data_IF_450489012192
#
_entry.id   IF_450489012192
#
_cell.length_a   1.000
_cell.length_b   1.000
_cell.length_c   1.000
_cell.angle_alpha   90.00
_cell.angle_beta   90.00
_cell.angle_gamma   90.00
#
_symmetry.space_group_name_H-M   'P 1'
#
loop_
_entity.id
_entity.type
_entity.pdbx_description
1 polymer ?
#
# COMPACT_ATOMS: atom_id res chain seq x y z
N UNK A 1 3.00 -2.60 15.66
CA UNK A 1 2.46 -1.13 15.40
C UNK A 1 0.84 -1.41 15.86
N UNK A 2 -0.18 -2.06 15.21
CA UNK A 2 -1.36 -2.30 15.17
C UNK A 2 -1.89 -2.29 17.41
N UNK A 3 -1.06 -2.77 18.07
CA UNK A 3 -1.54 -2.69 19.81
C UNK A 3 -1.41 -1.48 19.83
N UNK A 4 -1.47 0.00 19.43
CA UNK A 4 -1.52 1.40 19.76
C UNK A 4 -3.00 1.75 19.50
N UNK A 5 -2.83 1.37 17.64
CA UNK A 5 -3.31 2.49 17.00
C UNK A 5 -5.00 1.88 16.72
N UNK A 6 -5.15 0.54 16.83
CA UNK A 6 -6.77 0.01 16.95
C UNK A 6 -7.26 0.37 18.22
N UNK A 7 -7.03 0.22 19.39
CA UNK A 7 -7.08 0.03 20.59
C UNK A 7 -7.63 1.46 21.31
N UNK A 8 -6.82 2.52 21.18
CA UNK A 8 -6.83 3.74 21.58
C UNK A 8 -7.65 4.59 21.05
N UNK A 9 -8.12 4.83 19.76
CA UNK A 9 -9.49 4.96 19.67
C UNK A 9 -11.16 4.34 20.10
N UNK A 10 -10.85 2.94 20.31
CA UNK A 10 -12.07 2.19 21.11
C UNK A 10 -12.59 2.73 22.35
N UNK A 11 -11.60 2.50 22.76
CA UNK A 11 -11.16 3.07 24.11
C UNK A 11 -11.57 5.00 24.67
N UNK A 12 -10.79 5.43 24.02
CA UNK A 12 -11.34 6.50 23.57
C UNK A 12 -12.90 7.06 23.08
N UNK A 13 -13.24 6.44 21.98
CA UNK A 13 -14.63 6.37 21.84
C UNK A 13 -15.25 5.60 23.18
N UNK A 14 -15.26 4.86 24.11
CA UNK A 14 -15.90 4.27 25.02
C UNK A 14 -15.95 5.64 26.22
N UNK A 15 -14.81 5.97 26.18
CA UNK A 15 -15.04 7.67 27.15
C UNK A 15 -16.38 8.41 27.10
N UNK A 16 -15.86 9.17 25.59
CA UNK A 16 -16.59 9.89 24.76
C UNK A 16 -18.15 9.70 25.02
N UNK A 17 -18.74 8.34 24.81
CA UNK A 17 -19.92 7.80 24.75
C UNK A 17 -20.51 7.51 26.77
N UNK A 18 -19.22 7.86 26.99
CA UNK A 18 -19.57 7.70 28.70
C UNK A 18 -19.87 6.38 29.96
N UNK A 19 -19.63 5.56 28.95
CA UNK A 19 -19.41 4.25 29.49
C UNK A 19 -17.77 3.80 30.10
N UNK A 20 -17.24 5.08 30.63
CA UNK A 20 -16.23 5.02 31.30
C UNK A 20 -15.98 6.68 31.96
N UNK A 21 -15.67 6.64 33.48
CA UNK A 21 -15.96 7.69 34.21
C UNK A 21 -14.80 8.40 33.77
N UNK A 22 -13.55 7.69 33.86
CA UNK A 22 -12.27 8.54 33.32
C UNK A 22 -11.55 7.98 31.99
N UNK A 23 -11.10 9.04 31.53
CA UNK A 23 -10.03 9.23 30.20
C UNK A 23 -9.07 7.79 30.50
N UNK A 24 -9.10 6.37 29.60
CA UNK A 24 -8.37 5.31 29.79
C UNK A 24 -6.72 5.72 29.16
N UNK A 25 -7.16 6.60 28.47
CA UNK A 25 -5.52 6.88 27.48
C UNK A 25 -4.91 8.43 27.77
N UNK A 26 -5.35 8.76 29.04
CA UNK A 26 -5.02 9.99 29.79
C UNK A 26 -3.48 9.67 30.13
N UNK A 27 -2.48 10.61 29.83
CA UNK A 27 -1.12 10.39 30.48
C UNK A 27 0.08 9.30 29.59
N UNK A 28 -0.69 8.94 28.61
CA UNK A 28 0.19 7.84 27.61
C UNK A 28 0.53 8.01 26.65
N UNK A 29 1.45 7.50 26.42
CA UNK A 29 2.42 8.51 25.47
C UNK A 29 2.97 7.37 24.68
N UNK A 30 2.77 8.04 22.85
CA UNK A 30 2.54 7.37 21.82
C UNK A 30 3.72 6.80 21.50
N UNK A 31 3.76 5.35 20.88
CA UNK A 31 5.10 5.24 20.16
C UNK A 31 5.21 6.03 19.03
N UNK A 32 6.64 5.78 19.05
CA UNK A 32 7.47 6.65 18.59
C UNK A 32 7.75 6.03 17.27
N UNK A 33 7.01 6.76 15.75
CA UNK A 33 6.90 6.18 14.29
C UNK A 33 8.32 5.97 14.15
N UNK A 34 9.27 5.23 13.92
CA UNK A 34 10.46 5.08 13.30
C UNK A 34 10.49 4.88 12.37
N UNK A 35 10.32 6.01 11.27
CA UNK A 35 10.30 5.21 9.65
C UNK A 35 11.48 4.17 9.41
N UNK A 36 11.03 3.34 8.52
CA UNK A 36 11.98 2.85 8.15
C UNK A 36 12.88 3.62 7.38
N UNK A 37 13.87 2.92 6.32
CA UNK A 37 14.78 3.91 5.48
C UNK A 37 14.36 3.09 4.39
N UNK A 38 13.77 4.00 3.60
CA UNK A 38 13.05 3.38 2.11
C UNK A 38 14.16 3.71 1.18
N UNK A 39 14.91 2.83 0.55
CA UNK A 39 15.58 2.51 -0.86
C UNK A 39 14.86 2.83 -1.89
N UNK A 40 14.71 3.65 -2.53
CA UNK A 40 14.59 4.23 -3.78
C UNK A 40 15.06 3.57 -5.01
N UNK A 41 15.10 2.37 -5.96
CA UNK A 41 15.29 1.82 -6.55
C UNK A 41 16.17 2.96 -7.72
N UNK A 42 17.56 2.69 -8.27
CA UNK A 42 18.19 3.41 -9.29
C UNK A 42 18.16 2.56 -10.33
N UNK A 43 18.06 3.71 -11.56
CA UNK A 43 17.81 3.48 -12.80
C UNK A 43 18.60 2.34 -13.46
N UNK A 44 19.59 2.13 -12.98
CA UNK A 44 20.64 0.97 -13.15
C UNK A 44 20.14 -0.22 -12.56
N UNK A 45 19.37 -0.34 -11.46
CA UNK A 45 18.86 -1.17 -10.90
C UNK A 45 17.43 -1.71 -11.64
N UNK A 46 16.78 -0.73 -11.64
CA UNK A 46 15.63 -1.18 -13.04
C UNK A 46 15.98 -2.11 -14.26
N UNK A 47 17.04 -1.03 -15.38
CA UNK A 47 17.53 -1.75 -16.22
C UNK A 47 17.78 -3.45 -16.25
N UNK A 48 18.50 -3.72 -14.82
CA UNK A 48 18.99 -5.18 -14.85
C UNK A 48 17.72 -5.93 -13.82
N UNK A 49 16.70 -5.24 -13.34
CA UNK A 49 15.55 -6.23 -13.17
C UNK A 49 14.77 -6.49 -14.27
N UNK A 50 15.00 -5.49 -15.15
CA UNK A 50 13.84 -5.98 -16.12
C UNK A 50 14.59 -6.87 -17.08
N UNK A 51 15.49 -7.52 -16.89
CA UNK A 51 16.58 -8.98 -17.67
C UNK A 51 16.24 -9.80 -17.94
N UNK A 52 15.87 -9.55 -15.78
CA UNK A 52 15.55 -11.39 -15.33
C UNK A 52 14.08 -11.88 -14.58
N UNK A 53 13.24 -10.59 -15.12
CA UNK A 53 11.39 -10.72 -14.74
C UNK A 53 11.28 -11.62 -15.53
N UNK A 54 10.22 -12.18 -15.43
CA UNK A 54 9.31 -12.83 -16.30
C UNK A 54 7.96 -11.73 -17.27
N UNK A 55 7.80 -11.84 -18.20
CA UNK A 55 6.38 -10.71 -18.57
C UNK A 55 5.59 -10.38 -18.45
N UNK A 56 5.02 -11.09 -17.09
CA UNK A 56 3.80 -10.32 -15.91
C UNK A 56 5.04 -9.52 -15.31
N UNK A 57 6.08 -9.52 -14.83
CA UNK A 57 6.49 -8.53 -13.68
C UNK A 57 7.02 -7.83 -14.68
N UNK A 58 7.63 -7.86 -15.99
CA UNK A 58 8.12 -6.79 -16.56
C UNK A 58 7.29 -5.53 -16.98
N UNK A 59 6.06 -6.12 -17.10
CA UNK A 59 4.76 -5.23 -16.98
C UNK A 59 4.37 -4.30 -16.15
N UNK A 60 4.51 -5.28 -14.86
CA UNK A 60 4.13 -3.97 -13.43
C UNK A 60 5.52 -3.09 -12.55
N UNK A 61 6.49 -3.83 -13.34
CA UNK A 61 7.77 -2.49 -12.95
C UNK A 61 7.73 -1.29 -13.88
N UNK A 62 7.54 -1.59 -15.47
CA UNK A 62 7.20 -0.98 -15.99
C UNK A 62 6.35 0.01 -15.77
N UNK A 63 4.83 -0.01 -15.68
CA UNK A 63 3.56 0.14 -15.26
C UNK A 63 4.70 1.30 -13.66
N UNK A 64 4.81 0.66 -12.43
CA UNK A 64 5.26 1.12 -11.41
C UNK A 64 5.78 2.33 -12.06
N UNK A 65 7.27 1.82 -12.30
CA UNK A 65 8.40 2.66 -12.29
C UNK A 65 8.12 4.03 -13.56
N UNK A 66 7.18 4.21 -14.58
CA UNK A 66 7.21 4.53 -15.42
C UNK A 66 5.80 5.95 -15.58
N UNK A 67 4.84 5.25 -14.88
CA UNK A 67 3.88 6.05 -14.77
C UNK A 67 3.28 6.29 -13.13
N UNK A 68 4.04 5.52 -12.23
CA UNK A 68 3.68 5.55 -10.54
C UNK A 68 2.78 4.78 -10.11
N UNK A 69 2.10 3.91 -10.80
CA UNK A 69 1.48 2.97 -9.92
C UNK A 69 1.67 2.06 -8.98
N UNK A 70 0.63 2.13 -8.27
CA UNK A 70 0.77 1.49 -6.98
C UNK A 70 0.97 -0.22 -6.71
N UNK A 71 1.49 -1.08 -6.03
CA UNK A 71 1.55 -2.39 -6.96
C UNK A 71 0.17 -3.17 -7.08
N UNK A 72 -0.53 -2.90 -6.39
CA UNK A 72 -1.86 -3.32 -6.78
C UNK A 72 -2.74 -2.72 -8.28
N UNK A 73 -2.24 -1.46 -8.61
CA UNK A 73 -2.79 -0.84 -9.51
C UNK A 73 -2.16 -1.27 -11.00
N UNK A 74 -0.77 -1.79 -10.89
CA UNK A 74 0.02 -2.28 -11.81
C UNK A 74 -0.43 -4.02 -12.17
N UNK A 75 -0.71 -4.18 -11.20
CA UNK A 75 -1.44 -6.38 -11.28
C UNK A 75 -2.80 -5.53 -12.03
N UNK A 76 -3.56 -5.14 -12.00
CA UNK A 76 -5.04 -4.47 -12.57
C UNK A 76 -4.89 -3.94 -13.58
N UNK A 77 -3.62 -3.87 -14.49
CA UNK A 77 -4.02 -3.26 -15.83
C UNK A 77 -4.04 -4.18 -16.82
N UNK A 78 -5.29 -3.10 -17.68
CA UNK A 78 -5.98 -4.04 -18.39
C UNK A 78 -5.84 -2.58 -19.58
N UNK A 79 -5.73 -3.26 -20.85
CA UNK A 79 -5.09 -2.60 -22.37
C UNK A 79 -7.08 -2.00 -22.53
N UNK A 80 -7.72 -2.17 -22.02
CA UNK A 80 -9.08 -1.50 -22.13
C UNK A 80 -9.18 -0.05 -21.85
N UNK A 81 -8.45 0.14 -20.61
CA UNK A 81 -8.38 1.08 -19.98
C UNK A 81 -7.09 2.07 -20.79
N UNK A 82 -6.94 2.02 -21.61
CA UNK A 82 -6.25 3.04 -22.49
C UNK A 82 -7.07 3.82 -23.22
N UNK A 83 -6.73 5.31 -23.13
CA UNK A 83 -7.84 6.19 -24.05
C UNK A 83 -7.04 7.13 -24.29
N UNK A 84 -5.89 7.22 -24.81
CA UNK A 84 -5.22 7.47 -25.52
C UNK A 84 -3.77 7.07 -25.97
N UNK A 85 -2.91 6.76 -26.75
CA UNK A 85 -1.92 6.37 -27.14
C UNK A 85 -0.48 6.27 -26.19
N UNK A 86 -0.98 7.43 -24.93
CA UNK A 86 0.20 7.77 -24.07
C UNK A 86 -0.66 7.91 -22.26
N UNK A 87 -2.08 7.61 -22.70
CA UNK A 87 -2.90 8.15 -21.24
C UNK A 87 -3.96 6.81 -20.98
N UNK A 88 -3.04 5.98 -19.81
CA UNK A 88 -3.73 4.93 -18.92
C UNK A 88 -4.56 5.26 -17.99
N UNK A 89 -5.92 4.82 -17.89
CA UNK A 89 -6.75 5.41 -16.79
C UNK A 89 -6.71 3.95 -15.52
N UNK A 90 -5.93 4.76 -14.51
CA UNK A 90 -6.33 3.89 -13.57
C UNK A 90 -7.92 3.44 -12.96
N UNK A 91 -8.61 2.61 -12.83
CA UNK A 91 -9.74 2.07 -12.20
C UNK A 91 -10.05 0.72 -11.61
N UNK A 92 -8.46 0.05 -10.98
CA UNK A 92 -8.78 -0.87 -10.00
C UNK A 92 -7.41 -1.12 -9.01
N UNK A 93 -7.81 -1.81 -8.45
CA UNK A 93 -6.49 -2.21 -7.80
C UNK A 93 -6.63 -3.40 -7.05
N UNK A 94 -6.00 -4.40 -7.41
CA UNK A 94 -5.64 -5.94 -6.91
C UNK A 94 -5.31 -6.09 -5.44
N UNK A 95 -6.14 -6.43 -4.45
CA UNK A 95 -5.59 -6.82 -3.19
C UNK A 95 -5.23 -7.92 -3.03
N UNK A 96 -4.01 -8.46 -2.13
CA UNK A 96 -3.88 -9.65 -1.84
C UNK A 96 -4.53 -9.89 -0.70
N UNK A 97 -5.48 -11.21 -1.18
CA UNK A 97 -5.92 -12.12 -0.16
C UNK A 97 -4.89 -13.57 0.25
N UNK A 98 -5.27 -13.41 1.93
CA UNK A 98 -3.50 -14.20 1.57
C UNK A 98 -4.79 -15.93 1.33
N UNK A 99 -5.54 -15.18 1.36
CA UNK A 99 -6.64 -16.87 1.30
C UNK A 99 -6.82 -17.27 -0.05
N UNK A 100 -6.19 -16.46 -1.08
CA UNK A 100 -6.48 -17.01 -2.31
C UNK A 100 -5.51 -17.18 -3.27
N UNK A 101 -4.24 -17.89 -3.31
CA UNK A 101 -4.02 -17.91 -4.77
C UNK A 101 -4.77 -19.06 -5.42
N UNK A 102 -5.70 -18.92 -6.59
CA UNK A 102 -6.09 -19.91 -7.93
C UNK A 102 -5.16 -19.94 -8.73
N UNK A 103 -4.69 -20.47 -9.00
CA UNK A 103 -3.95 -21.17 -10.42
C UNK A 103 -5.12 -21.44 -11.52
#
# INVERSE_FOLDING_TARGET
MAIFRTPKPILRDAHDKGSMAEDPVEGMQEPEYVRQKMVVPSFAYLKQALTVADEGLVLEIVMMAGCGLRNGEAQAVNINNLVADDVYRVHEQIHSNPAGRQT
#
